data_IF_742867894670
#
_entry.id   IF_742867894670
#
_cell.length_a   1.000
_cell.length_b   1.000
_cell.length_c   1.000
_cell.angle_alpha   90.00
_cell.angle_beta   90.00
_cell.angle_gamma   90.00
#
_symmetry.space_group_name_H-M   'P 1'
#
loop_
_entity.id
_entity.type
_entity.pdbx_description
1 polymer ?
#
# COMPACT_ATOMS: atom_id res chain seq x y z
N UNK A 1 -0.41 -18.91 6.19
CA UNK A 1 -0.50 -18.29 5.17
C UNK A 1 -0.04 -17.31 5.58
N UNK A 2 0.21 -16.45 4.10
CA UNK A 2 1.27 -14.79 4.37
C UNK A 2 0.16 -13.82 4.85
N UNK A 3 0.55 -12.78 5.81
CA UNK A 3 -0.04 -11.68 6.39
C UNK A 3 0.28 -9.96 6.01
N UNK A 4 -0.50 -9.47 5.72
CA UNK A 4 -0.36 -8.47 5.05
C UNK A 4 -0.52 -6.94 6.11
N UNK A 5 0.01 -6.45 6.65
CA UNK A 5 -0.53 -5.03 7.65
C UNK A 5 -0.56 -3.55 6.23
N UNK A 6 -2.10 -2.96 6.60
CA UNK A 6 -2.31 -1.72 5.91
C UNK A 6 -2.22 -0.85 7.07
N UNK A 7 -1.54 -0.03 7.21
CA UNK A 7 -1.68 1.41 8.18
C UNK A 7 -2.80 2.41 7.56
N UNK A 8 -3.60 2.97 8.28
CA UNK A 8 -4.81 4.14 8.07
C UNK A 8 -4.51 5.33 8.87
N UNK A 9 -5.03 6.25 8.61
CA UNK A 9 -5.52 7.42 9.61
C UNK A 9 -6.67 7.89 8.90
N UNK A 10 -7.26 9.48 9.24
CA UNK A 10 -7.96 10.27 8.98
C UNK A 10 -7.61 10.80 7.67
N UNK A 11 -8.39 10.45 6.66
CA UNK A 11 -8.60 11.28 5.37
C UNK A 11 -7.26 9.99 4.49
N UNK A 12 -7.66 8.59 4.55
CA UNK A 12 -7.38 7.57 3.48
C UNK A 12 -8.32 7.89 2.13
N UNK A 13 -7.83 7.24 1.18
CA UNK A 13 -8.63 6.77 -0.09
C UNK A 13 -9.60 5.36 -0.10
N UNK A 14 -10.86 6.17 0.00
CA UNK A 14 -11.80 4.42 0.41
C UNK A 14 -11.66 3.46 -0.40
N UNK A 15 -11.54 4.28 -1.91
CA UNK A 15 -11.27 2.73 -3.23
C UNK A 15 -9.80 2.43 -3.02
N UNK A 16 -8.47 2.98 -2.61
CA UNK A 16 -7.60 2.40 -2.46
C UNK A 16 -7.40 1.55 -1.47
N UNK A 17 -7.49 1.73 -0.42
CA UNK A 17 -7.92 1.14 0.97
C UNK A 17 -8.76 -0.16 0.86
N UNK A 18 -10.04 0.24 0.87
CA UNK A 18 -11.13 -0.91 0.94
C UNK A 18 -10.92 -2.31 -0.39
N UNK A 19 -10.28 -1.70 -1.70
CA UNK A 19 -10.53 -2.16 -2.43
C UNK A 19 -9.25 -3.03 -2.81
N UNK A 20 -7.82 -2.67 -2.23
CA UNK A 20 -7.08 -3.75 -2.17
C UNK A 20 -7.28 -4.20 -0.95
N UNK A 21 -7.64 -4.19 0.26
CA UNK A 21 -7.86 -4.89 1.33
C UNK A 21 -9.05 -6.24 0.63
N UNK A 22 -10.47 -5.91 -0.23
CA UNK A 22 -10.77 -7.07 -1.00
C UNK A 22 -10.25 -8.11 -1.92
N UNK A 23 -9.40 -7.12 -2.67
CA UNK A 23 -8.44 -8.41 -3.49
C UNK A 23 -7.88 -9.04 -2.73
N UNK A 24 -6.76 -8.52 -1.49
CA UNK A 24 -5.88 -9.29 -1.49
C UNK A 24 -6.63 -10.31 0.12
N UNK A 25 -7.81 -10.02 0.55
CA UNK A 25 -8.45 -11.31 1.18
C UNK A 25 -9.24 -12.33 0.39
N UNK A 26 -9.96 -11.55 -1.10
CA UNK A 26 -9.56 -12.85 -2.38
C UNK A 26 -9.07 -13.30 -2.60
N UNK A 27 -7.44 -13.38 -2.76
CA UNK A 27 -6.37 -13.60 -2.83
C UNK A 27 -6.25 -14.84 -1.28
N UNK A 28 -6.71 -14.84 -0.70
CA UNK A 28 -6.77 -16.09 0.61
C UNK A 28 -5.31 -15.51 1.45
N UNK A 29 -4.88 -14.03 1.15
CA UNK A 29 -4.04 -13.59 2.40
C UNK A 29 -4.94 -12.81 3.69
N UNK A 30 -4.22 -12.98 5.03
CA UNK A 30 -4.55 -12.52 6.13
C UNK A 30 -4.09 -11.30 5.73
N UNK A 31 -5.26 -10.03 5.99
CA UNK A 31 -4.91 -8.45 5.88
C UNK A 31 -5.25 -8.11 7.03
N UNK A 32 -4.29 -7.57 8.27
CA UNK A 32 -4.57 -6.70 9.32
C UNK A 32 -4.73 -5.23 9.10
N UNK A 33 -5.66 -4.40 9.49
CA UNK A 33 -5.28 -2.68 9.30
C UNK A 33 -4.86 -2.61 10.91
N UNK A 34 -4.25 -1.49 11.03
CA UNK A 34 -3.84 -0.95 12.15
C UNK A 34 -3.85 0.82 11.67
N UNK A 35 -4.67 1.62 13.21
CA UNK A 35 -5.22 2.99 12.70
C UNK A 35 -3.60 3.48 12.87
N UNK A 36 -2.96 4.85 12.54
CA UNK A 36 -1.98 5.25 13.23
C UNK A 36 -2.32 6.04 14.46
N UNK A 37 -3.47 6.26 14.91
CA UNK A 37 -4.09 7.34 15.68
C UNK A 37 -4.48 6.12 16.87
N UNK A 38 -4.37 5.40 16.85
CA UNK A 38 -4.98 3.82 17.96
C UNK A 38 -6.60 3.96 18.07
N UNK A 39 -7.29 4.42 16.83
CA UNK A 39 -8.36 4.56 17.26
C UNK A 39 -9.21 4.22 15.38
N UNK A 40 -10.65 4.61 15.22
CA UNK A 40 -11.33 4.07 14.24
C UNK A 40 -10.48 5.14 13.10
N UNK A 41 -10.37 5.09 11.46
CA UNK A 41 -9.97 6.18 10.75
C UNK A 41 -11.25 6.63 9.60
N UNK A 42 -11.45 7.87 9.64
CA UNK A 42 -12.69 8.06 8.13
C UNK A 42 -11.76 8.71 7.42
N UNK A 43 -12.24 7.72 5.90
CA UNK A 43 -11.47 8.45 4.63
C UNK A 43 -11.77 9.69 4.42
N UNK A 44 -11.36 10.15 3.44
CA UNK A 44 -11.86 11.53 2.88
C UNK A 44 -13.32 12.08 2.09
N UNK A 45 -13.86 10.86 1.92
CA UNK A 45 -15.43 11.19 1.70
C UNK A 45 -16.42 10.66 2.58
N UNK A 46 -15.88 10.04 4.33
CA UNK A 46 -16.52 9.96 5.10
C UNK A 46 -16.62 8.40 5.35
N UNK A 47 -16.48 7.61 4.99
CA UNK A 47 -16.14 6.23 5.01
C UNK A 47 -15.71 5.92 6.28
N UNK A 48 -16.34 5.33 7.74
CA UNK A 48 -15.38 5.25 9.09
C UNK A 48 -15.08 3.61 9.10
N UNK A 49 -13.70 3.34 9.03
CA UNK A 49 -12.98 1.96 9.00
C UNK A 49 -12.90 1.80 10.57
N UNK A 50 -14.06 0.82 11.18
CA UNK A 50 -14.04 0.43 12.86
C UNK A 50 -13.25 -0.56 13.19
N UNK A 51 -13.09 -0.28 14.50
CA UNK A 51 -12.52 -1.75 14.98
C UNK A 51 -10.91 -2.23 14.37
N UNK A 52 -10.04 -1.17 14.29
CA UNK A 52 -9.13 -1.16 13.97
C UNK A 52 -7.47 -1.92 14.50
N UNK A 53 -7.00 -2.33 14.62
CA UNK A 53 -6.10 -2.47 15.47
C UNK A 53 -5.01 -1.37 15.53
N UNK A 54 -4.45 -1.04 17.37
CA UNK A 54 -3.29 0.30 16.95
C UNK A 54 -2.23 0.42 16.47
N UNK A 55 -1.79 1.15 15.86
CA UNK A 55 -0.45 1.15 15.36
C UNK A 55 0.82 0.64 16.49
N UNK A 56 0.47 0.86 17.20
CA UNK A 56 1.20 0.43 18.59
C UNK A 56 1.80 -0.83 18.82
N UNK A 57 1.00 -1.59 18.59
CA UNK A 57 0.63 -2.70 19.12
C UNK A 57 1.31 -3.63 17.44
N UNK A 58 1.47 -3.28 16.31
CA UNK A 58 2.01 -3.47 15.16
C UNK A 58 3.83 -4.14 15.00
N UNK A 59 4.19 -4.95 15.19
CA UNK A 59 4.86 -6.03 15.13
C UNK A 59 5.59 -6.37 13.46
N UNK A 60 6.18 -5.59 12.81
CA UNK A 60 7.01 -5.68 11.40
C UNK A 60 6.60 -7.02 11.05
N UNK A 61 7.76 -8.06 12.32
CA UNK A 61 8.00 -9.42 12.16
C UNK A 61 6.94 -9.90 11.31
N UNK A 62 5.89 -10.00 11.67
CA UNK A 62 4.54 -10.81 11.66
C UNK A 62 4.45 -10.25 10.02
N UNK A 63 4.64 -9.97 9.38
CA UNK A 63 4.01 -9.52 8.16
C UNK A 63 5.09 -10.06 6.85
N UNK A 64 4.34 -10.23 5.70
CA UNK A 64 5.34 -10.15 4.42
C UNK A 64 5.29 -9.30 3.73
N UNK A 65 4.29 -8.46 4.10
CA UNK A 65 4.30 -6.81 3.40
C UNK A 65 3.46 -5.52 4.15
N UNK A 66 3.90 -5.01 3.56
CA UNK A 66 3.05 -3.14 4.48
C UNK A 66 2.19 -2.50 3.26
N UNK A 67 1.19 -2.24 2.74
CA UNK A 67 0.24 -1.39 2.00
C UNK A 67 0.00 0.39 3.07
N UNK A 68 0.41 0.84 1.93
CA UNK A 68 0.06 2.62 2.24
C UNK A 68 -1.00 2.96 0.79
N UNK A 69 -2.80 3.28 1.49
CA UNK A 69 -3.20 3.92 0.27
C UNK A 69 -2.93 5.39 0.45
N UNK A 70 -3.36 5.72 -0.71
CA UNK A 70 -3.21 7.29 -0.78
C UNK A 70 -4.26 8.01 0.10
N UNK A 71 -4.60 9.51 -0.83
CA UNK A 71 -5.17 10.12 0.02
C UNK A 71 -4.58 11.19 0.74
N UNK A 72 -5.33 12.44 1.40
CA UNK A 72 -5.16 13.46 2.43
C UNK A 72 -3.92 12.54 3.27
N UNK A 73 -4.17 11.76 3.65
CA UNK A 73 -3.72 11.10 4.70
C UNK A 73 -2.03 11.04 5.09
N UNK A 74 -1.74 10.88 3.59
CA UNK A 74 -0.23 10.78 2.98
C UNK A 74 0.96 11.42 3.89
N UNK A 75 0.26 13.18 4.05
CA UNK A 75 1.00 13.71 5.04
C UNK A 75 1.23 13.85 6.51
N UNK A 76 -0.13 13.06 7.05
CA UNK A 76 0.23 12.90 8.89
C UNK A 76 1.14 11.55 8.96
N UNK A 77 1.12 10.26 7.41
CA UNK A 77 1.81 9.29 7.43
C UNK A 77 3.62 9.92 7.45
N UNK A 78 3.70 10.76 6.12
CA UNK A 78 4.96 11.28 5.98
C UNK A 78 5.08 11.41 7.18
N UNK A 79 4.57 12.84 8.07
CA UNK A 79 5.48 13.60 9.36
C UNK A 79 5.21 12.26 10.68
N UNK A 80 4.83 11.36 10.42
CA UNK A 80 5.27 9.95 11.90
C UNK A 80 6.37 9.45 11.66
N UNK A 81 7.54 9.61 12.76
CA UNK A 81 8.48 9.22 12.19
C UNK A 81 8.62 8.01 13.01
N UNK A 82 7.03 7.20 13.36
CA UNK A 82 7.33 5.49 13.43
C UNK A 82 6.70 5.13 12.04
N UNK A 83 5.95 6.10 11.15
CA UNK A 83 5.76 5.64 9.71
C UNK A 83 6.83 5.14 9.06
N UNK A 84 7.89 6.29 9.15
CA UNK A 84 9.26 6.27 8.84
C UNK A 84 9.92 5.08 9.37
N UNK A 85 9.95 4.84 10.12
CA UNK A 85 10.76 3.59 11.05
C UNK A 85 10.30 2.29 10.57
N UNK A 86 8.95 2.32 9.98
CA UNK A 86 8.02 0.89 9.87
C UNK A 86 8.43 0.73 8.07
N UNK A 87 8.15 1.34 7.42
CA UNK A 87 8.90 1.99 6.33
C UNK A 87 10.34 0.92 5.90
N UNK A 88 11.09 1.64 6.58
CA UNK A 88 12.16 1.48 6.62
C UNK A 88 12.89 -0.31 7.36
N UNK A 89 12.12 -0.56 8.19
CA UNK A 89 11.72 -2.19 8.68
C UNK A 89 11.58 -2.81 7.59
N UNK A 90 10.58 -3.10 6.60
CA UNK A 90 10.38 -3.85 5.61
C UNK A 90 11.45 -3.46 4.68
N UNK A 91 11.65 -2.48 4.04
CA UNK A 91 12.64 -2.49 2.74
C UNK A 91 14.03 -3.09 2.92
N UNK A 92 14.59 -3.10 4.53
CA UNK A 92 15.43 -3.88 4.74
C UNK A 92 15.07 -4.66 5.38
N UNK A 93 14.48 -5.39 5.52
CA UNK A 93 14.57 -6.99 5.43
C UNK A 93 13.70 -7.42 4.55
N UNK A 94 13.96 -6.91 3.02
CA UNK A 94 13.37 -7.30 1.73
C UNK A 94 12.30 -7.30 1.82
N UNK A 95 11.21 -6.90 2.73
CA UNK A 95 9.19 -7.48 2.24
C UNK A 95 9.03 -6.50 1.51
N UNK A 96 7.82 -6.97 1.03
CA UNK A 96 7.09 -5.97 0.40
C UNK A 96 6.38 -4.33 0.70
N UNK A 97 6.74 -3.28 0.21
CA UNK A 97 6.22 -2.19 0.43
C UNK A 97 5.58 -1.85 -0.64
N UNK A 98 4.09 -1.71 -0.55
CA UNK A 98 3.33 -1.18 -1.24
C UNK A 98 2.75 -0.03 -1.06
N UNK A 99 2.59 1.06 -2.19
CA UNK A 99 1.71 2.47 -1.87
C UNK A 99 1.22 2.68 -2.99
N UNK A 100 -0.02 3.21 -3.14
CA UNK A 100 -1.03 3.93 -3.99
C UNK A 100 -0.90 5.34 -4.11
N UNK A 101 -1.54 6.12 -5.58
CA UNK A 101 -1.76 7.14 -5.27
C UNK A 101 -0.64 8.41 -4.40
N UNK A 102 -1.40 8.68 -3.89
CA UNK A 102 -0.11 9.57 -2.58
C UNK A 102 0.72 9.01 -2.23
N UNK A 103 0.60 7.77 -1.22
CA UNK A 103 1.64 6.77 -0.89
C UNK A 103 3.15 6.58 -1.46
N UNK A 104 3.46 6.76 -2.76
CA UNK A 104 4.85 6.23 -3.04
C UNK A 104 5.65 7.79 -3.06
N UNK A 105 4.84 8.99 -2.58
CA UNK A 105 5.33 10.01 -2.25
C UNK A 105 6.47 9.98 -1.19
N UNK A 106 5.89 8.94 0.38
CA UNK A 106 6.18 9.01 1.19
C UNK A 106 7.92 8.08 1.11
N UNK A 107 7.60 7.02 0.04
CA UNK A 107 8.92 6.47 -0.46
C UNK A 107 9.88 7.00 -1.34
N UNK A 108 9.49 8.11 -2.14
CA UNK A 108 10.41 9.10 -2.87
C UNK A 108 11.00 9.69 -2.31
N UNK A 109 10.55 10.78 -0.95
CA UNK A 109 11.26 11.62 -0.25
C UNK A 109 11.71 11.06 0.75
N UNK A 110 11.72 9.68 1.13
CA UNK A 110 13.05 8.70 1.92
C UNK A 110 13.70 7.94 1.47
N UNK A 111 13.99 8.15 -0.16
CA UNK A 111 14.82 7.95 -1.33
C UNK A 111 14.80 6.70 -1.43
N UNK A 112 13.74 5.86 -1.63
CA UNK A 112 13.29 4.41 -1.62
C UNK A 112 13.26 4.38 -2.54
N UNK A 113 12.90 5.36 -3.42
CA UNK A 113 12.54 5.39 -5.48
C UNK A 113 13.77 5.44 -5.85
N UNK A 114 14.78 5.99 -5.54
CA UNK A 114 15.80 6.11 -6.59
C UNK A 114 16.67 4.98 -6.97
N UNK A 115 16.87 4.98 -8.55
CA UNK A 115 17.37 4.40 -9.18
C UNK A 115 16.22 2.87 -9.70
N UNK A 116 15.10 3.04 -9.01
CA UNK A 116 13.68 2.44 -8.80
C UNK A 116 12.84 2.73 -10.18
N UNK A 117 11.89 1.66 -10.70
CA UNK A 117 10.67 1.96 -11.24
C UNK A 117 9.99 2.40 -10.30
N UNK A 118 9.02 2.94 -11.09
CA UNK A 118 7.93 3.73 -10.22
C UNK A 118 6.72 4.53 -11.00
N UNK A 119 5.31 4.41 -10.26
CA UNK A 119 4.14 5.23 -10.43
C UNK A 119 3.70 5.73 -9.62
N UNK A 120 3.30 7.14 -9.61
CA UNK A 120 2.89 7.29 -8.40
C UNK A 120 1.22 8.56 -8.96
N UNK A 121 0.74 8.87 -7.89
CA UNK A 121 -0.27 9.96 -8.56
C UNK A 121 0.13 10.85 -9.06
N UNK A 122 0.20 11.48 -10.71
CA UNK A 122 0.52 11.83 -11.91
C UNK A 122 1.29 13.45 -11.03
N UNK A 123 0.25 13.98 -10.58
CA UNK A 123 0.78 15.61 -10.14
C UNK A 123 1.40 15.93 -8.67
N UNK A 124 1.78 14.68 -8.35
CA UNK A 124 2.64 14.36 -7.35
C UNK A 124 3.76 13.68 -7.54
N UNK A 125 4.38 13.70 -8.44
CA UNK A 125 5.44 13.06 -9.12
C UNK A 125 6.60 14.09 -9.14
N UNK A 126 7.81 14.04 -8.73
CA UNK A 126 8.78 15.04 -8.04
C UNK A 126 10.17 13.97 -8.99
N UNK A 127 11.07 14.55 -8.80
CA UNK A 127 12.64 13.91 -9.07
C UNK A 127 12.72 12.99 -7.68
N UNK A 128 12.34 12.11 -7.57
CA UNK A 128 12.82 10.75 -6.63
C UNK A 128 14.01 10.15 -6.85
N UNK A 129 14.31 10.69 -7.96
CA UNK A 129 15.75 9.95 -8.83
C UNK A 129 15.76 8.38 -9.20
N UNK A 130 14.31 8.44 -9.71
CA UNK A 130 13.69 6.80 -10.24
C UNK A 130 13.16 7.07 -11.45
N UNK A 131 12.89 6.23 -11.72
CA UNK A 131 12.19 5.97 -13.42
C UNK A 131 10.95 6.00 -12.92
N UNK A 132 9.76 6.74 -13.46
CA UNK A 132 8.82 7.72 -13.53
C UNK A 132 7.93 6.98 -14.46
N UNK A 133 6.94 5.92 -14.26
CA UNK A 133 6.20 5.25 -15.71
C UNK A 133 4.26 5.65 -15.13
N UNK A 134 3.65 5.82 -16.30
CA UNK A 134 2.52 6.32 -16.93
C UNK A 134 1.23 5.18 -16.78
N UNK A 135 2.26 4.11 -15.64
CA UNK A 135 1.19 2.84 -15.79
C UNK A 135 0.24 3.23 -14.51
N UNK A 136 -0.73 2.00 -14.74
CA UNK A 136 -1.33 1.62 -13.14
C UNK A 136 -0.77 0.93 -12.13
N UNK A 137 0.28 -0.11 -12.25
CA UNK A 137 0.93 -0.45 -11.37
C UNK A 137 2.21 -0.91 -11.83
N UNK A 138 3.62 -0.70 -10.49
CA UNK A 138 4.68 -0.63 -10.87
C UNK A 138 5.01 -1.27 -10.23
N UNK A 139 5.85 -2.69 -10.05
CA UNK A 139 6.56 -3.58 -9.06
C UNK A 139 8.15 -3.30 -9.56
N UNK A 140 8.96 -2.76 -8.95
CA UNK A 140 10.66 -2.89 -8.80
C UNK A 140 10.98 -3.69 -7.46
N UNK A 141 11.66 -5.02 -7.84
CA UNK A 141 11.88 -5.76 -6.58
C UNK A 141 10.90 -5.72 -5.76
N UNK A 142 11.11 -5.55 -4.11
CA UNK A 142 9.91 -5.31 -3.53
C UNK A 142 9.12 -4.42 -2.79
N UNK A 143 9.18 -3.40 -3.78
CA UNK A 143 8.43 -2.41 -4.09
C UNK A 143 7.24 -2.14 -5.02
N UNK A 144 6.28 -2.05 -4.28
CA UNK A 144 5.26 -2.38 -5.39
C UNK A 144 4.21 -0.83 -5.79
N UNK A 145 3.85 -0.12 -6.31
CA UNK A 145 3.76 1.39 -6.54
C UNK A 145 2.07 1.36 -7.66
N UNK A 146 1.19 2.41 -7.28
CA UNK A 146 0.41 2.74 -7.64
C UNK A 146 -0.27 3.83 -8.06
N UNK A 147 -1.18 3.93 -9.40
CA UNK A 147 -0.95 5.37 -9.42
C UNK A 147 -2.43 6.14 -9.11
N UNK A 148 -3.23 5.71 -8.79
CA UNK A 148 -4.19 6.39 -8.04
C UNK A 148 -5.53 5.57 -7.76
N UNK A 149 -6.60 6.06 -7.63
CA UNK A 149 -7.93 5.30 -7.17
C UNK A 149 -8.47 4.22 -8.41
N UNK A 150 -8.32 4.90 -9.68
CA UNK A 150 -8.77 3.99 -10.98
C UNK A 150 -8.01 3.02 -10.91
N UNK A 151 -6.68 2.90 -10.17
CA UNK A 151 -5.69 1.89 -10.79
C UNK A 151 -5.68 0.73 -9.50
N UNK A 152 -6.93 1.21 -8.27
CA UNK A 152 -6.78 -0.11 -7.32
C UNK A 152 -6.55 -1.76 -7.74
N UNK A 153 -7.40 -1.59 -8.38
CA UNK A 153 -6.92 -3.57 -8.86
C UNK A 153 -5.99 -3.82 -9.15
N UNK A 154 -5.33 -2.86 -10.69
CA UNK A 154 -4.54 -3.44 -11.04
C UNK A 154 -3.48 -3.01 -9.92
N UNK A 155 -3.43 -2.46 -8.93
CA UNK A 155 -1.98 -2.09 -8.09
C UNK A 155 -2.67 -3.45 -6.62
N UNK A 156 -3.39 -3.93 -6.36
CA UNK A 156 -3.82 -4.74 -5.31
C UNK A 156 -3.55 -6.63 -5.86
N UNK A 157 -3.51 -6.56 -7.66
CA UNK A 157 -3.27 -7.92 -7.97
C UNK A 157 -1.82 -8.02 -8.11
N UNK A 158 -1.07 -6.99 -8.52
CA UNK A 158 0.21 -6.49 -8.41
C UNK A 158 1.14 -6.87 -6.81
N UNK A 159 0.11 -6.28 -5.97
CA UNK A 159 0.90 -6.68 -4.13
C UNK A 159 0.46 -8.55 -3.85
N UNK A 160 -0.65 -8.61 -4.73
CA UNK A 160 -1.15 -10.39 -4.38
C UNK A 160 -0.16 -11.02 -5.37
N UNK A 161 0.47 -10.48 -6.08
CA UNK A 161 1.14 -11.63 -7.28
C UNK A 161 2.52 -11.65 -6.30
N UNK A 162 3.25 -10.19 -5.73
CA UNK A 162 4.31 -9.94 -4.93
C UNK A 162 4.53 -10.51 -3.84
N UNK A 163 3.29 -10.81 -3.06
CA UNK A 163 3.11 -12.04 -1.80
C UNK A 163 3.26 -13.04 -1.86
N UNK A 164 1.78 -13.48 -3.03
CA UNK A 164 1.49 -14.91 -3.11
C UNK A 164 1.47 -15.73 -4.14
N UNK A 165 2.40 -14.89 -5.43
CA UNK A 165 2.65 -15.52 -6.90
C UNK A 165 2.02 -14.82 -7.77
N UNK A 166 2.48 -15.38 -9.11
CA UNK A 166 1.65 -15.26 -10.16
C UNK A 166 0.19 -15.95 -10.38
N UNK A 167 0.74 -17.24 -10.22
CA UNK A 167 -0.52 -18.50 -9.70
C UNK A 167 -1.79 -17.89 -9.15
N UNK A 168 -1.48 -17.27 -8.06
CA UNK A 168 -2.65 -16.74 -7.22
C UNK A 168 -3.37 -16.04 -7.53
N UNK A 169 -2.48 -14.94 -8.33
CA UNK A 169 -3.00 -13.68 -8.44
C UNK A 169 -3.80 -14.04 -9.89
N UNK A 170 -3.56 -14.83 -10.38
CA UNK A 170 -4.25 -15.20 -11.93
C UNK A 170 -5.33 -16.12 -12.01
N UNK A 171 -5.25 -16.68 -10.83
CA UNK A 171 -6.96 -17.38 -9.81
C UNK A 171 -7.71 -16.29 -9.72
N UNK A 172 -7.49 -15.55 -8.87
CA UNK A 172 -8.17 -14.36 -8.21
C UNK A 172 -8.86 -13.76 -9.36
N UNK A 173 -7.74 -13.21 -10.14
CA UNK A 173 -8.32 -12.68 -11.89
C UNK A 173 -9.44 -13.04 -11.94
N UNK A 174 -9.26 -14.47 -12.49
CA UNK A 174 -10.83 -15.27 -13.16
C UNK A 174 -11.40 -15.06 -12.28
N UNK A 175 -11.95 -15.67 -11.08
CA UNK A 175 -13.04 -15.62 -10.26
C UNK A 175 -13.64 -14.54 -10.02
N UNK A 176 -12.97 -13.21 -9.92
CA UNK A 176 -13.63 -12.04 -10.17
C UNK A 176 -13.74 -11.18 -11.42
N UNK A 177 -13.52 -12.13 -12.77
CA UNK A 177 -13.61 -11.98 -13.92
C UNK A 177 -13.07 -10.83 -14.44
N UNK A 178 -12.17 -10.27 -13.73
CA UNK A 178 -11.21 -9.48 -13.81
C UNK A 178 -10.25 -9.33 -15.93
N UNK A 179 -9.80 -8.47 -16.28
CA UNK A 179 -9.83 -8.75 -17.71
C UNK A 179 -8.35 -8.25 -18.00
#
# INVERSE_FOLDING_TARGET
MKKVCMILTDGFEEIEAVGTYAILRRGGLSVDIYSLLDQDATGRFGLTCTKLNPFSQLNAADYAALVIPGGPEYKTLEASPAVQALIKTFIEAGKVVAAICAGPTLLGHAGYLKGKNYTCFTSMNEDFGGIYHDDYAVTDGNIVTGKSAAATIDFAFAVLEAVAGQETADKTKKEIYYK
#
